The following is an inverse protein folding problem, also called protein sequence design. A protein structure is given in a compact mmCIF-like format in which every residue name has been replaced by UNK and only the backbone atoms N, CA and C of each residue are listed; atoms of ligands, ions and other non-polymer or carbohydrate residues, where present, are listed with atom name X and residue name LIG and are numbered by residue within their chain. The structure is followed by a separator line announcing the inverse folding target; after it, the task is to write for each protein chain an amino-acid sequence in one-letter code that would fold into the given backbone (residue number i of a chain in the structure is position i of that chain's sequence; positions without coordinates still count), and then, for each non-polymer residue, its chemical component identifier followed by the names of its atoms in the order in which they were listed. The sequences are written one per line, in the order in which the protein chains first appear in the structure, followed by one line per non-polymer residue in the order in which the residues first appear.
data_IF_321250132460
#
_entry.id   IF_321250132460
#
_cell.length_a   1.000
_cell.length_b   1.000
_cell.length_c   1.000
_cell.angle_alpha   90.00
_cell.angle_beta   90.00
_cell.angle_gamma   90.00
#
_symmetry.space_group_name_H-M   'P 1'
#
loop_
_entity.id
_entity.type
_entity.pdbx_description
1 polymer ?
#
# COMPACT_ATOMS: atom_id res chain seq x y z
N UNK A 1 -39.64 -15.10 -43.30
CA UNK A 1 -38.68 -14.20 -42.89
C UNK A 1 -39.09 -14.64 -40.86
N UNK A 2 -39.71 -13.97 -40.62
CA UNK A 2 -40.33 -14.03 -39.42
C UNK A 2 -40.26 -15.22 -38.49
N UNK A 3 -40.83 -16.24 -39.03
CA UNK A 3 -40.66 -17.63 -38.21
C UNK A 3 -39.39 -18.38 -37.54
N UNK A 4 -38.51 -17.69 -38.88
CA UNK A 4 -36.41 -17.93 -38.39
C UNK A 4 -36.19 -17.14 -37.14
N UNK A 5 -36.46 -16.06 -36.66
CA UNK A 5 -36.33 -15.06 -35.90
C UNK A 5 -36.63 -15.41 -33.85
N UNK A 6 -37.81 -16.14 -34.66
CA UNK A 6 -38.32 -16.68 -33.12
C UNK A 6 -37.51 -17.96 -32.51
N UNK A 7 -37.24 -18.73 -33.52
CA UNK A 7 -36.18 -20.41 -33.57
C UNK A 7 -34.91 -19.49 -32.08
N UNK A 8 -33.74 -18.93 -32.99
CA UNK A 8 -33.11 -18.27 -32.77
C UNK A 8 -33.05 -17.30 -31.58
N UNK A 9 -34.15 -16.45 -30.95
CA UNK A 9 -34.27 -16.31 -29.37
C UNK A 9 -34.37 -17.26 -28.50
N UNK A 10 -34.99 -17.99 -29.00
CA UNK A 10 -35.67 -19.21 -28.20
C UNK A 10 -34.03 -20.31 -27.53
N UNK A 11 -33.61 -20.68 -28.45
CA UNK A 11 -31.88 -20.84 -28.08
C UNK A 11 -31.20 -20.05 -27.86
N UNK A 12 -31.08 -19.11 -27.22
CA UNK A 12 -30.55 -17.86 -26.54
C UNK A 12 -30.49 -17.35 -25.45
N UNK A 13 -32.01 -18.01 -25.16
CA UNK A 13 -32.33 -18.16 -23.79
C UNK A 13 -32.41 -19.73 -22.80
N UNK A 14 -32.81 -20.68 -23.85
CA UNK A 14 -32.11 -21.89 -22.93
C UNK A 14 -30.41 -22.02 -22.53
N UNK A 15 -29.72 -21.18 -23.44
CA UNK A 15 -28.24 -21.53 -22.92
C UNK A 15 -27.43 -20.23 -21.86
N UNK A 16 -28.58 -19.78 -20.94
CA UNK A 16 -27.97 -18.87 -19.91
C UNK A 16 -28.58 -19.33 -18.93
N UNK A 17 -29.09 -21.19 -18.83
CA UNK A 17 -30.50 -21.49 -17.81
C UNK A 17 -29.25 -22.76 -17.19
N UNK A 18 -28.16 -23.23 -17.70
CA UNK A 18 -27.59 -24.56 -17.80
C UNK A 18 -26.32 -24.27 -17.43
N UNK A 19 -25.86 -23.17 -16.74
CA UNK A 19 -24.20 -23.35 -16.15
C UNK A 19 -24.19 -23.82 -15.15
N UNK A 20 -24.47 -25.06 -14.56
CA UNK A 20 -23.67 -24.79 -13.15
C UNK A 20 -22.75 -24.34 -12.08
N UNK A 21 -23.00 -24.03 -11.62
CA UNK A 21 -21.85 -22.68 -10.98
C UNK A 21 -20.56 -23.85 -10.60
N UNK A 22 -19.72 -22.73 -10.57
CA UNK A 22 -18.40 -23.40 -10.64
C UNK A 22 -18.29 -23.99 -9.62
N UNK A 23 -17.54 -25.32 -9.20
CA UNK A 23 -17.33 -26.26 -8.10
C UNK A 23 -16.67 -25.42 -7.09
N UNK A 24 -17.49 -24.76 -6.38
CA UNK A 24 -16.92 -24.03 -5.10
C UNK A 24 -16.04 -25.04 -3.77
N UNK A 25 -14.89 -24.72 -3.86
CA UNK A 25 -14.04 -25.52 -2.44
C UNK A 25 -14.54 -25.68 -1.44
N UNK A 26 -15.15 -26.36 -0.61
CA UNK A 26 -15.24 -26.56 0.46
C UNK A 26 -14.20 -25.23 1.36
N UNK A 27 -14.93 -24.71 1.97
CA UNK A 27 -14.32 -23.27 2.88
C UNK A 27 -14.09 -24.43 4.10
N UNK A 28 -12.79 -24.87 4.21
CA UNK A 28 -11.70 -25.71 5.05
C UNK A 28 -12.18 -24.58 6.31
N UNK A 29 -13.54 -24.80 7.36
CA UNK A 29 -13.39 -23.94 8.40
C UNK A 29 -12.22 -24.00 9.54
N UNK A 30 -11.53 -22.57 8.72
CA UNK A 30 -10.20 -22.42 9.54
C UNK A 30 -10.81 -22.30 10.98
N UNK A 31 -10.27 -22.93 11.89
CA UNK A 31 -11.25 -23.54 13.71
C UNK A 31 -10.72 -21.86 13.95
N UNK A 32 -11.86 -21.34 14.95
CA UNK A 32 -12.00 -20.50 15.35
C UNK A 32 -10.51 -20.74 16.34
N UNK A 33 -10.10 -19.17 16.13
CA UNK A 33 -8.22 -18.73 16.87
C UNK A 33 -8.83 -18.85 18.49
N UNK A 34 -8.66 -20.27 19.45
CA UNK A 34 -9.16 -20.13 21.21
C UNK A 34 -7.95 -20.28 21.94
N UNK A 35 -6.88 -19.50 21.27
CA UNK A 35 -5.77 -19.88 22.65
C UNK A 35 -5.22 -21.06 22.78
N UNK A 36 -5.81 -21.87 21.93
CA UNK A 36 -4.86 -23.26 22.52
C UNK A 36 -3.58 -23.90 20.94
N UNK A 37 -3.79 -22.86 20.20
CA UNK A 37 -2.67 -22.85 18.84
C UNK A 37 -1.25 -22.83 19.82
N UNK A 38 -0.41 -23.93 19.63
CA UNK A 38 1.05 -23.81 19.79
C UNK A 38 1.68 -22.89 18.95
N UNK A 39 2.08 -21.85 18.67
CA UNK A 39 3.08 -20.79 18.45
C UNK A 39 3.96 -21.84 17.68
N UNK A 40 4.26 -22.72 16.35
CA UNK A 40 5.24 -23.11 16.47
C UNK A 40 6.39 -21.67 15.51
N UNK A 41 6.88 -21.34 16.34
CA UNK A 41 8.36 -20.55 16.36
C UNK A 41 9.15 -21.36 15.84
N UNK A 42 9.75 -22.26 15.03
CA UNK A 42 9.98 -23.03 14.51
C UNK A 42 11.73 -22.23 13.99
N UNK A 43 11.76 -20.85 14.23
CA UNK A 43 12.64 -19.96 14.27
C UNK A 43 12.66 -18.53 15.02
N UNK A 44 12.69 -18.56 16.18
CA UNK A 44 12.76 -17.28 16.94
C UNK A 44 14.27 -17.12 17.03
N UNK A 45 14.55 -15.48 16.18
CA UNK A 45 15.58 -15.26 15.60
C UNK A 45 16.32 -14.91 17.29
N UNK A 46 17.66 -15.82 17.61
CA UNK A 46 18.04 -15.21 19.07
C UNK A 46 18.25 -13.95 18.63
N UNK A 47 18.15 -12.73 19.77
CA UNK A 47 18.73 -11.52 19.76
C UNK A 47 20.02 -10.77 19.83
N UNK A 48 20.95 -12.15 20.28
CA UNK A 48 22.37 -11.52 19.65
C UNK A 48 22.94 -12.38 18.66
N UNK A 49 21.85 -12.87 17.49
CA UNK A 49 22.50 -12.53 15.92
C UNK A 49 23.02 -11.14 15.67
N UNK A 50 24.16 -10.88 15.93
CA UNK A 50 24.76 -9.67 14.87
C UNK A 50 24.34 -10.25 13.44
N UNK A 51 23.95 -9.08 12.96
CA UNK A 51 23.07 -8.96 11.74
C UNK A 51 24.20 -9.38 11.00
N UNK A 52 24.05 -10.04 9.94
CA UNK A 52 25.38 -10.63 8.81
C UNK A 52 25.85 -9.59 8.65
N UNK A 53 27.32 -9.76 8.74
CA UNK A 53 27.87 -8.56 8.29
C UNK A 53 27.85 -8.38 7.07
N UNK A 54 27.67 -7.07 6.42
CA UNK A 54 27.09 -6.82 5.37
C UNK A 54 28.05 -7.72 3.94
N UNK A 55 29.45 -7.71 4.60
CA UNK A 55 29.93 -8.60 3.60
C UNK A 55 29.94 -10.04 3.14
N UNK A 56 29.42 -10.70 4.05
CA UNK A 56 28.43 -11.95 4.31
C UNK A 56 27.40 -12.34 3.33
N UNK A 57 26.25 -11.28 2.89
CA UNK A 57 25.46 -11.42 2.03
C UNK A 57 25.73 -11.81 0.85
N UNK A 58 27.34 -11.33 0.15
CA UNK A 58 27.44 -11.42 -1.23
C UNK A 58 27.72 -12.68 -1.45
N UNK A 59 28.09 -13.38 -0.68
CA UNK A 59 27.80 -14.92 -0.94
C UNK A 59 27.00 -15.75 -1.41
N UNK A 60 25.90 -15.40 -0.47
CA UNK A 60 24.97 -16.20 0.00
C UNK A 60 23.21 -15.94 -0.39
N UNK A 61 23.23 -14.91 -1.38
CA UNK A 61 22.02 -14.60 -1.46
C UNK A 61 21.77 -13.54 -2.55
N UNK A 62 22.78 -13.37 -3.50
CA UNK A 62 23.08 -12.68 -5.08
C UNK A 62 23.83 -11.56 -4.46
N UNK A 63 23.44 -10.63 -5.58
CA UNK A 63 24.28 -8.87 -5.61
C UNK A 63 22.88 -8.72 -5.01
N UNK A 64 23.71 -7.43 -3.89
CA UNK A 64 23.05 -6.28 -3.52
C UNK A 64 23.05 -5.15 -4.12
N UNK A 65 22.24 -4.49 -3.77
CA UNK A 65 21.88 -3.11 -4.72
C UNK A 65 21.50 -1.94 -3.54
N UNK A 66 22.30 -0.99 -3.52
CA UNK A 66 22.30 0.42 -2.72
C UNK A 66 21.09 0.64 -3.06
N UNK A 67 19.55 0.67 -2.91
CA UNK A 67 18.82 1.63 -3.04
C UNK A 67 18.51 3.22 -2.55
N UNK A 68 19.63 3.10 -1.59
CA UNK A 68 19.22 4.41 -1.17
C UNK A 68 19.96 4.52 0.42
N UNK A 69 19.74 5.92 1.37
CA UNK A 69 20.29 5.89 2.74
C UNK A 69 19.24 6.77 3.43
N UNK A 70 19.75 6.16 4.76
CA UNK A 70 19.15 7.52 5.60
C UNK A 70 19.80 7.26 7.05
N UNK A 71 18.72 8.56 7.60
CA UNK A 71 19.30 8.46 9.27
C UNK A 71 18.41 7.71 10.16
N UNK A 72 17.27 7.71 9.24
CA UNK A 72 15.82 7.41 9.75
C UNK A 72 15.77 5.52 10.05
N UNK A 73 15.87 4.78 11.23
CA UNK A 73 15.56 3.54 11.42
C UNK A 73 14.25 3.00 11.30
N UNK A 74 13.04 3.98 11.78
CA UNK A 74 11.73 3.83 12.35
C UNK A 74 10.76 3.72 10.55
N UNK A 75 11.25 2.83 9.84
CA UNK A 75 10.93 3.24 8.20
C UNK A 75 8.79 2.92 8.35
N UNK A 76 8.51 1.92 9.54
CA UNK A 76 7.39 1.64 9.57
C UNK A 76 6.78 1.58 11.01
N UNK A 77 5.59 1.50 11.32
CA UNK A 77 5.01 1.16 12.86
C UNK A 77 3.95 -0.15 12.47
N UNK A 78 4.81 -1.40 12.98
CA UNK A 78 3.55 -2.67 12.62
C UNK A 78 3.66 -3.32 11.43
N UNK A 79 4.15 -2.80 10.49
CA UNK A 79 3.64 -3.43 9.20
C UNK A 79 5.72 -3.20 8.89
N UNK A 80 5.95 -4.07 7.67
CA UNK A 80 6.80 -4.31 6.94
C UNK A 80 6.83 -4.89 5.88
N UNK A 81 7.65 -4.75 4.66
CA UNK A 81 7.14 -4.82 3.38
C UNK A 81 6.34 -4.50 2.27
N UNK A 82 6.14 -3.59 2.27
CA UNK A 82 5.69 -2.56 0.92
C UNK A 82 6.51 -1.33 0.30
N UNK A 83 7.44 -1.69 0.44
CA UNK A 83 8.65 0.08 0.24
C UNK A 83 9.22 -0.37 -0.77
N UNK A 84 8.95 -1.76 -1.69
CA UNK A 84 9.48 -2.03 -2.86
C UNK A 84 8.03 -3.00 -3.59
N UNK A 85 8.50 -2.82 -4.48
CA UNK A 85 7.32 -3.44 -5.57
C UNK A 85 7.88 -3.37 -7.35
N UNK A 86 7.63 -4.45 -8.05
CA UNK A 86 7.71 -4.83 -9.11
C UNK A 86 6.78 -4.41 -10.22
N UNK A 87 6.74 -3.57 -11.18
CA UNK A 87 5.96 -3.54 -12.19
C UNK A 87 5.57 -4.25 -13.16
N UNK A 88 5.15 -4.49 -14.06
CA UNK A 88 4.99 -5.56 -14.73
C UNK A 88 5.64 -5.55 -16.15
N UNK A 89 6.67 -4.44 -16.15
CA UNK A 89 7.83 -4.40 -17.17
C UNK A 89 9.15 -4.79 -16.36
N UNK A 90 9.13 -5.42 -15.39
CA UNK A 90 10.36 -5.28 -14.46
C UNK A 90 11.21 -4.72 -13.68
N UNK A 91 10.28 -3.05 -13.47
CA UNK A 91 11.28 -2.28 -13.07
C UNK A 91 11.10 -2.28 -11.73
N UNK A 92 12.22 -2.72 -10.64
CA UNK A 92 11.97 -2.67 -9.33
C UNK A 92 11.96 -1.75 -8.10
N UNK A 93 10.79 -0.48 -8.54
CA UNK A 93 10.62 0.67 -7.39
C UNK A 93 10.71 0.15 -5.86
N UNK A 94 11.71 1.31 -5.17
CA UNK A 94 11.90 1.30 -3.52
C UNK A 94 11.59 3.09 -3.23
N UNK A 95 10.70 2.96 -2.26
CA UNK A 95 10.58 4.11 -1.59
C UNK A 95 11.03 3.93 -0.18
N UNK A 96 11.42 4.90 0.77
CA UNK A 96 11.79 5.26 2.10
C UNK A 96 11.49 6.61 2.76
N UNK A 97 11.66 6.24 3.68
CA UNK A 97 11.56 7.76 4.67
C UNK A 97 13.03 7.95 5.00
N UNK A 98 13.70 8.98 3.91
CA UNK A 98 14.78 9.41 4.57
C UNK A 98 15.19 10.33 5.17
N UNK A 99 15.37 10.08 6.47
CA UNK A 99 15.74 10.87 7.41
C UNK A 99 17.47 11.76 6.85
N UNK A 100 17.80 12.99 7.15
CA UNK A 100 18.35 13.69 6.44
C UNK A 100 19.58 13.88 7.43
N UNK A 101 19.07 14.00 8.74
CA UNK A 101 20.04 14.28 9.82
C UNK A 101 20.03 13.28 10.57
N UNK A 102 21.16 13.49 11.96
CA UNK A 102 20.86 12.51 12.68
C UNK A 102 19.85 12.08 14.01
N UNK A 103 19.10 13.56 13.89
CA UNK A 103 18.06 13.88 14.84
C UNK A 103 16.96 13.01 13.87
N UNK A 104 16.90 12.57 12.90
CA UNK A 104 15.64 12.70 11.77
C UNK A 104 14.94 13.57 11.77
N UNK A 105 14.97 14.66 12.24
CA UNK A 105 13.88 16.15 12.60
C UNK A 105 13.48 16.38 11.51
N UNK A 106 14.27 15.80 10.21
CA UNK A 106 13.57 16.18 9.03
C UNK A 106 14.01 15.13 8.52
N UNK A 107 12.70 14.72 7.87
CA UNK A 107 12.27 13.47 6.81
C UNK A 107 11.71 14.09 5.93
N UNK A 108 12.06 12.98 4.66
CA UNK A 108 11.25 12.93 3.58
C UNK A 108 11.07 11.56 3.28
N UNK A 109 10.02 11.31 2.01
CA UNK A 109 10.12 10.04 1.40
C UNK A 109 10.48 10.44 0.03
N UNK A 110 11.44 9.23 0.28
CA UNK A 110 12.35 9.30 -1.26
C UNK A 110 11.99 7.95 -2.15
N UNK A 111 12.30 8.64 -3.34
CA UNK A 111 11.95 7.26 -4.31
C UNK A 111 13.15 6.24 -5.47
N UNK A 112 13.51 5.53 -5.57
CA UNK A 112 14.84 5.58 -6.81
C UNK A 112 13.63 4.12 -7.44
N UNK A 113 14.42 3.82 -8.25
CA UNK A 113 14.03 2.68 -9.38
C UNK A 113 15.41 2.16 -9.73
N UNK A 114 15.27 0.83 -10.26
CA UNK A 114 16.10 -0.35 -10.40
C UNK A 114 15.42 -0.73 -12.02
N UNK A 115 16.42 -0.69 -12.83
CA UNK A 115 15.85 -1.23 -14.61
C UNK A 115 16.38 -2.41 -14.88
N UNK A 116 16.07 -3.34 -15.17
CA UNK A 116 15.96 -4.36 -15.07
C UNK A 116 17.23 -4.52 -16.97
N UNK A 117 17.29 -3.22 -17.73
CA UNK A 117 18.02 -3.48 -18.66
C UNK A 117 19.03 -3.10 -18.47
N UNK A 118 19.44 -2.06 -17.61
CA UNK A 118 20.30 -1.87 -17.34
C UNK A 118 21.19 -2.26 -15.88
N UNK A 119 20.39 -2.99 -15.68
CA UNK A 119 20.87 -3.34 -14.21
C UNK A 119 21.34 -2.18 -12.90
N UNK A 120 21.00 -0.65 -13.15
CA UNK A 120 21.18 0.19 -12.46
C UNK A 120 19.92 0.71 -12.07
N UNK A 121 20.34 1.21 -10.57
CA UNK A 121 18.99 2.72 -10.34
C UNK A 121 19.28 3.69 -10.67
N UNK A 122 18.06 4.07 -11.69
CA UNK A 122 17.86 5.28 -12.74
C UNK A 122 17.80 6.51 -12.37
N UNK A 123 16.89 6.64 -10.88
CA UNK A 123 17.14 7.30 -10.39
C UNK A 123 18.36 7.68 -8.90
N UNK A 124 18.69 8.70 -9.06
CA UNK A 124 19.52 9.41 -7.33
C UNK A 124 18.43 10.01 -6.44
N UNK A 125 17.88 8.93 -5.59
CA UNK A 125 17.40 10.08 -4.46
C UNK A 125 16.15 11.30 -5.09
N UNK A 126 15.37 10.84 -5.78
CA UNK A 126 14.28 11.18 -5.46
C UNK A 126 13.17 11.77 -4.40
N UNK A 127 13.25 12.92 -4.73
CA UNK A 127 12.33 13.14 -3.35
C UNK A 127 10.36 13.08 -4.05
N UNK A 128 9.61 12.55 -3.47
CA UNK A 128 8.65 11.67 -3.60
C UNK A 128 7.49 12.53 -3.05
N UNK A 129 7.82 13.67 -2.11
CA UNK A 129 7.09 14.35 -1.24
C UNK A 129 7.62 16.01 -1.62
N UNK A 130 6.41 16.90 -1.05
CA UNK A 130 6.29 18.63 -1.14
C UNK A 130 6.53 19.20 0.11
N UNK A 131 6.08 18.04 1.07
CA UNK A 131 5.97 18.79 2.53
C UNK A 131 7.60 19.15 3.26
N UNK A 132 7.24 19.83 4.19
CA UNK A 132 8.20 20.22 5.77
C UNK A 132 8.71 19.05 6.11
N UNK A 133 7.67 17.87 5.98
CA UNK A 133 8.00 16.62 6.81
C UNK A 133 7.53 15.39 6.21
N UNK A 134 7.63 14.30 6.26
CA UNK A 134 7.06 13.00 5.40
C UNK A 134 7.73 11.48 6.34
N UNK A 135 7.03 10.85 6.19
CA UNK A 135 7.70 9.21 6.44
C UNK A 135 6.80 8.50 6.68
N UNK A 136 7.29 7.38 6.71
CA UNK A 136 5.99 6.37 7.20
C UNK A 136 5.29 5.78 5.53
N UNK A 137 6.46 5.35 4.61
CA UNK A 137 6.21 5.43 3.18
C UNK A 137 5.21 3.82 2.92
N UNK A 138 4.36 3.77 2.45
CA UNK A 138 4.19 2.51 1.60
C UNK A 138 4.46 2.89 0.13
N UNK A 139 4.25 2.04 -0.99
CA UNK A 139 3.81 2.55 -2.32
C UNK A 139 3.33 0.99 -3.42
N UNK A 140 2.56 1.42 -3.61
CA UNK A 140 1.99 0.08 -5.04
C UNK A 140 2.30 0.59 -6.43
N UNK A 141 2.82 -0.14 -7.50
CA UNK A 141 2.72 0.14 -8.75
C UNK A 141 1.55 -0.29 -9.76
N UNK A 142 1.33 0.10 -10.68
CA UNK A 142 -0.10 -0.17 -11.55
C UNK A 142 0.90 -0.78 -12.77
N UNK A 143 -0.30 -1.40 -13.72
CA UNK A 143 0.58 -2.12 -15.12
C UNK A 143 0.80 -1.00 -16.07
N UNK A 144 0.70 0.16 -15.90
CA UNK A 144 0.99 1.28 -16.62
C UNK A 144 2.92 1.77 -16.18
N UNK A 145 3.33 1.39 -15.54
CA UNK A 145 4.69 1.78 -14.52
C UNK A 145 4.69 3.25 -14.24
N UNK A 146 3.59 3.49 -13.68
CA UNK A 146 3.14 4.64 -12.16
C UNK A 146 3.72 4.12 -10.93
N UNK A 147 4.24 4.25 -10.34
CA UNK A 147 4.33 4.19 -8.91
C UNK A 147 3.69 5.13 -7.94
N UNK A 148 2.74 4.78 -6.47
CA UNK A 148 2.29 5.45 -5.98
C UNK A 148 2.93 5.07 -4.33
N UNK A 149 3.60 6.08 -3.98
CA UNK A 149 3.88 6.13 -2.45
C UNK A 149 2.87 7.41 -1.58
N UNK A 150 2.36 5.92 -0.74
CA UNK A 150 1.07 6.36 0.33
C UNK A 150 2.19 6.62 1.58
N UNK A 151 1.83 7.63 2.30
CA UNK A 151 2.90 8.45 3.32
C UNK A 151 2.46 9.37 3.97
N UNK A 152 2.43 10.11 5.51
CA UNK A 152 2.27 10.45 6.04
C UNK A 152 3.10 11.89 6.00
N UNK A 153 2.39 13.26 5.92
CA UNK A 153 2.95 14.29 5.60
C UNK A 153 2.63 15.58 6.42
N UNK A 154 3.73 16.66 6.97
CA UNK A 154 3.52 18.23 7.47
C UNK A 154 3.38 18.95 5.71
N UNK A 155 2.39 19.75 5.54
CA UNK A 155 2.41 20.67 4.87
C UNK A 155 3.30 21.59 5.13
N UNK A 156 3.17 22.17 6.59
CA UNK A 156 3.61 23.46 7.56
C UNK A 156 4.04 22.58 8.69
N UNK A 157 5.67 23.27 8.85
CA UNK A 157 6.28 22.55 10.26
C UNK A 157 5.33 22.67 11.48
N UNK A 158 5.51 21.49 11.86
CA UNK A 158 4.93 21.43 13.21
C UNK A 158 3.05 21.79 13.22
N UNK A 159 1.85 21.46 11.48
CA UNK A 159 1.01 21.48 11.53
C UNK A 159 0.45 20.12 11.35
N UNK A 160 -0.93 19.51 11.66
CA UNK A 160 -1.80 18.48 11.57
C UNK A 160 -1.05 17.39 10.76
N UNK A 161 -0.72 16.20 11.32
CA UNK A 161 0.16 15.51 10.06
C UNK A 161 -1.17 14.86 9.17
N UNK A 162 -1.40 14.24 8.03
CA UNK A 162 -2.14 13.97 7.23
C UNK A 162 -1.67 12.84 6.41
N UNK A 163 -2.30 11.68 6.29
CA UNK A 163 -2.09 10.76 5.00
C UNK A 163 -2.20 11.25 3.79
N UNK A 164 -1.31 10.83 2.44
CA UNK A 164 -1.23 11.40 1.47
C UNK A 164 -1.03 10.35 0.60
N UNK A 165 -0.76 10.13 -0.50
CA UNK A 165 -0.52 9.52 -1.40
C UNK A 165 0.08 10.47 -2.86
N UNK A 166 1.33 9.96 -3.98
CA UNK A 166 1.62 11.21 -4.82
C UNK A 166 1.81 10.24 -6.00
N UNK A 167 1.96 10.87 -7.29
CA UNK A 167 2.17 10.78 -8.64
C UNK A 167 2.95 10.75 -8.89
N UNK A 168 3.51 10.26 -9.99
CA UNK A 168 5.67 10.94 -10.79
C UNK A 168 4.31 11.74 -11.81
N UNK A 169 5.05 12.41 -12.61
CA UNK A 169 4.54 13.25 -13.49
C UNK A 169 5.03 12.53 -14.80
N UNK A 170 5.61 11.37 -14.97
CA UNK A 170 5.82 10.35 -16.16
C UNK A 170 5.97 9.15 -15.22
N UNK A 171 5.82 7.92 -15.65
CA UNK A 171 6.26 6.76 -15.20
C UNK A 171 7.87 6.76 -14.96
N UNK A 172 8.28 6.65 -14.09
CA UNK A 172 9.57 6.48 -13.28
C UNK A 172 10.80 7.58 -13.52
N UNK A 173 10.26 8.55 -13.87
CA UNK A 173 10.86 9.68 -13.65
C UNK A 173 11.36 10.39 -12.42
N UNK A 174 10.72 9.79 -11.87
CA UNK A 174 10.88 10.35 -9.93
C UNK A 174 10.42 12.22 -9.73
N UNK A 175 9.52 12.89 -10.45
CA UNK A 175 9.37 14.01 -10.13
C UNK A 175 7.38 14.20 -10.06
N UNK A 176 7.72 14.05 -8.42
CA UNK A 176 6.18 13.70 -7.88
C UNK A 176 5.50 14.82 -7.84
N UNK A 177 4.57 14.78 -7.76
CA UNK A 177 3.20 15.74 -6.44
C UNK A 177 1.99 14.89 -5.49
N UNK A 178 2.52 15.26 -4.35
CA UNK A 178 1.10 14.95 -3.26
C UNK A 178 -0.30 15.36 -3.30
N UNK A 179 -1.03 14.20 -3.27
CA UNK A 179 -2.38 14.53 -3.05
C UNK A 179 -2.97 13.91 -1.49
N UNK A 180 -3.50 14.62 -1.14
CA UNK A 180 -4.44 14.18 0.48
C UNK A 180 -5.68 13.79 0.32
N UNK A 181 -6.14 12.55 1.04
CA UNK A 181 -8.18 12.76 1.55
C UNK A 181 -7.98 13.52 1.85
N UNK A 182 -9.63 14.05 1.61
CA UNK A 182 -10.23 15.10 2.83
C UNK A 182 -10.21 14.86 4.06
N UNK A 183 -9.68 16.01 4.67
CA UNK A 183 -9.68 16.01 6.31
C UNK A 183 -10.98 15.77 7.23
N UNK A 184 -10.82 14.50 8.53
CA UNK A 184 -11.94 15.07 9.33
C UNK A 184 -12.07 15.73 10.55
N UNK A 185 -12.93 16.03 11.28
CA UNK A 185 -12.75 17.12 11.79
C UNK A 185 -13.55 16.76 13.18
N UNK A 186 -12.99 16.31 14.32
CA UNK A 186 -13.41 15.89 15.82
C UNK A 186 -13.18 17.36 16.71
N UNK A 187 -14.01 17.44 17.60
CA UNK A 187 -13.86 18.65 18.34
C UNK A 187 -13.99 20.37 17.98
N UNK A 188 -14.10 20.13 16.66
CA UNK A 188 -13.45 21.45 15.84
C UNK A 188 -11.76 21.91 15.56
N UNK A 189 -11.32 20.05 15.36
CA UNK A 189 -9.96 20.23 15.27
C UNK A 189 -9.58 19.10 14.36
N UNK A 190 -8.93 19.16 13.23
CA UNK A 190 -8.85 18.01 12.36
C UNK A 190 -8.42 17.29 13.11
N UNK A 191 -8.18 15.83 12.66
CA UNK A 191 -7.93 14.62 13.27
C UNK A 191 -6.34 14.49 12.66
N UNK A 192 -5.47 13.88 13.18
CA UNK A 192 -4.08 13.15 12.75
C UNK A 192 -4.36 11.81 11.94
N UNK A 193 -5.04 11.80 10.33
CA UNK A 193 -5.19 9.97 10.18
C UNK A 193 -3.38 10.13 9.39
N UNK A 194 -3.14 9.16 9.62
CA UNK A 194 -1.74 9.10 9.79
C UNK A 194 -1.33 7.31 9.22
N UNK A 195 -0.23 7.41 8.85
CA UNK A 195 0.34 5.91 8.69
C UNK A 195 -0.36 5.11 7.69
N UNK A 196 -0.26 5.47 6.58
CA UNK A 196 -1.20 4.60 6.02
C UNK A 196 -0.60 3.48 5.30
N UNK A 197 -1.42 2.61 4.50
CA UNK A 197 -1.65 1.20 3.62
C UNK A 197 -1.70 1.41 2.11
N UNK A 198 -0.82 1.43 1.26
CA UNK A 198 -1.77 1.59 0.31
C UNK A 198 -1.13 0.13 -0.83
N UNK A 199 -2.88 -0.13 -1.54
CA UNK A 199 -2.95 -0.81 -2.67
C UNK A 199 -3.90 -0.80 -3.69
N UNK A 200 -3.15 -1.27 -4.95
CA UNK A 200 -4.26 -0.68 -6.02
C UNK A 200 -5.64 -1.82 -6.25
N UNK A 201 -6.55 -2.04 -6.70
CA UNK A 201 -7.49 -2.91 -7.56
C UNK A 201 -6.96 -3.20 -9.10
N UNK A 202 -7.73 -3.49 -9.13
CA UNK A 202 -7.79 -4.41 -11.00
C UNK A 202 -8.20 -3.03 -12.02
N UNK A 203 -9.24 -1.86 -10.96
CA UNK A 203 -9.25 -0.77 -11.83
C UNK A 203 -8.38 0.06 -12.16
N UNK A 204 -6.90 0.08 -11.15
CA UNK A 204 -6.43 0.69 -10.96
C UNK A 204 -6.49 1.89 -10.08
N UNK A 205 -7.42 1.69 -9.09
CA UNK A 205 -7.95 2.71 -7.84
C UNK A 205 -6.75 2.40 -6.99
N UNK A 206 -6.88 3.48 -6.52
CA UNK A 206 -5.63 3.40 -4.67
C UNK A 206 -6.80 3.15 -4.02
N UNK A 207 -6.47 2.28 -2.94
CA UNK A 207 -6.74 1.98 -1.82
C UNK A 207 -5.92 2.32 -0.28
N UNK A 208 -6.63 3.55 0.55
CA UNK A 208 -5.58 3.36 1.66
C UNK A 208 -6.02 3.33 2.62
N UNK A 209 -5.23 2.64 3.71
CA UNK A 209 -5.78 2.40 5.20
C UNK A 209 -5.16 3.09 6.13
N UNK A 210 -5.37 4.21 6.64
CA UNK A 210 -4.75 5.19 7.86
C UNK A 210 -5.61 4.87 9.17
N UNK A 211 -4.80 5.10 9.90
CA UNK A 211 -4.87 5.35 11.56
C UNK A 211 -4.87 6.68 12.24
N UNK A 212 -5.77 7.19 12.73
CA UNK A 212 -5.30 7.79 13.81
C UNK A 212 -4.49 8.16 14.88
N UNK A 213 -3.54 8.94 14.96
CA UNK A 213 -3.24 9.81 16.24
C UNK A 213 -3.68 9.18 17.67
N UNK A 214 -3.67 8.61 18.33
CA UNK A 214 -5.09 8.56 19.68
C UNK A 214 -4.37 10.49 20.55
N UNK A 215 -6.03 10.22 20.77
CA UNK A 215 -6.53 11.54 21.15
C UNK A 215 -5.97 11.51 22.30
N UNK A 216 -5.20 10.42 23.17
CA UNK A 216 -4.51 10.73 24.52
C UNK A 216 -2.82 11.02 24.31
N UNK A 217 -2.60 10.98 23.22
CA UNK A 217 -0.76 11.37 22.91
C UNK A 217 0.07 9.67 23.62
N UNK A 218 -0.79 8.85 23.80
CA UNK A 218 -0.46 7.69 24.52
C UNK A 218 0.38 6.44 22.89
N UNK A 219 1.38 6.20 22.89
CA UNK A 219 1.62 4.98 22.23
C UNK A 219 0.75 3.49 22.76
N UNK A 220 0.18 3.00 21.92
CA UNK A 220 -0.54 1.89 22.71
C UNK A 220 -1.98 1.99 23.02
N UNK A 221 -2.75 3.26 23.13
CA UNK A 221 -4.12 2.87 22.76
C UNK A 221 -4.73 3.26 22.10
N UNK A 222 -6.24 2.82 21.96
CA UNK A 222 -7.25 2.79 21.23
C UNK A 222 -6.97 3.50 19.89
N UNK A 223 -6.66 3.04 18.72
CA UNK A 223 -6.82 3.96 17.23
C UNK A 223 -8.02 3.68 16.68
N UNK A 224 -8.79 4.04 15.87
CA UNK A 224 -9.68 4.65 14.71
C UNK A 224 -9.25 3.81 13.67
N UNK A 225 -9.33 3.14 12.64
CA UNK A 225 -9.13 2.93 11.54
C UNK A 225 -9.83 3.77 10.45
N UNK A 226 -9.11 3.99 9.29
CA UNK A 226 -10.10 5.12 8.08
C UNK A 226 -9.77 4.23 6.74
N UNK A 227 -10.63 4.78 5.84
CA UNK A 227 -10.35 4.31 4.88
C UNK A 227 -10.55 5.22 3.48
N UNK A 228 -9.64 5.29 2.51
CA UNK A 228 -10.00 6.05 1.28
C UNK A 228 -9.23 5.46 0.12
N UNK A 229 -10.34 5.73 -0.84
CA UNK A 229 -10.09 5.54 -2.36
C UNK A 229 -9.82 7.11 -2.75
N UNK A 230 -8.64 6.77 -4.15
CA UNK A 230 -8.62 7.29 -5.07
C UNK A 230 -8.45 6.80 -5.84
N UNK A 231 -8.59 7.76 -7.35
CA UNK A 231 -8.52 7.40 -8.50
C UNK A 231 -7.19 8.39 -9.52
N UNK A 232 -6.12 7.68 -10.04
CA UNK A 232 -4.87 8.53 -10.33
C UNK A 232 -5.82 9.04 -11.79
N UNK A 233 -5.46 10.44 -11.63
CA UNK A 233 -5.67 11.05 -13.07
C UNK A 233 -4.37 11.21 -14.18
N UNK A 234 -4.76 11.24 -15.63
CA UNK A 234 -3.58 11.14 -16.49
C UNK A 234 -4.16 12.11 -17.46
N UNK A 235 -3.06 13.21 -18.02
CA UNK A 235 -3.31 14.14 -19.00
C UNK A 235 -2.28 13.15 -20.31
N UNK A 236 -3.11 12.23 -21.06
CA UNK A 236 -1.99 11.50 -22.30
C UNK A 236 -1.18 10.65 -20.97
N UNK A 237 0.37 10.66 -21.24
CA UNK A 237 1.41 9.60 -20.63
C UNK A 237 1.54 10.80 -19.17
N UNK A 238 1.31 12.03 -18.85
CA UNK A 238 1.59 12.34 -17.40
C UNK A 238 1.01 12.32 -16.50
N UNK A 239 1.11 11.83 -15.51
CA UNK A 239 0.17 11.84 -14.07
C UNK A 239 -0.08 13.49 -13.90
N UNK A 240 -1.56 13.73 -13.47
CA UNK A 240 -1.77 14.56 -13.25
C UNK A 240 -2.47 14.93 -11.73
N UNK A 241 -3.32 14.34 -11.17
CA UNK A 241 -3.52 14.01 -10.18
C UNK A 241 -3.91 13.01 -9.65
N UNK A 242 -4.87 13.21 -7.97
CA UNK A 242 -5.32 11.96 -7.47
C UNK A 242 -6.65 12.22 -7.06
N UNK A 243 -7.16 11.90 -7.27
CA UNK A 243 -9.00 12.46 -7.33
C UNK A 243 -9.64 11.57 -5.84
N UNK A 244 -9.42 11.92 -5.06
CA UNK A 244 -10.07 11.06 -3.63
C UNK A 244 -11.51 11.11 -3.94
N UNK A 245 -12.00 9.91 -3.30
CA UNK A 245 -13.71 9.56 -3.88
C UNK A 245 -13.97 9.57 -2.48
N UNK A 246 -15.77 10.06 -2.40
CA UNK A 246 -16.70 10.02 -1.75
C UNK A 246 -16.86 8.27 -1.41
N UNK A 247 -16.44 8.09 0.24
CA UNK A 247 -16.32 6.63 0.37
C UNK A 247 -17.83 6.58 1.03
N UNK A 248 -18.41 7.12 1.51
CA UNK A 248 -19.65 7.14 2.87
C UNK A 248 -20.38 8.44 1.97
N UNK A 249 -20.68 8.45 0.55
CA UNK A 249 -21.82 9.51 0.82
C UNK A 249 -21.10 10.85 0.44
N UNK A 250 -20.33 11.34 1.17
CA UNK A 250 -19.81 12.87 1.12
C UNK A 250 -18.42 12.84 1.69
N UNK A 251 -18.23 12.06 1.90
CA UNK A 251 -16.80 12.23 3.21
C UNK A 251 -15.45 11.22 2.24
N UNK A 252 -14.38 12.00 1.74
CA UNK A 252 -13.27 10.62 1.48
C UNK A 252 -12.77 9.78 2.31
N UNK A 253 -12.79 10.03 3.49
CA UNK A 253 -12.60 8.73 4.69
C UNK A 253 -13.85 8.24 5.14
N UNK A 254 -13.53 6.76 5.39
CA UNK A 254 -14.55 6.13 5.99
C UNK A 254 -13.99 5.11 7.30
N UNK A 255 -14.57 5.80 8.17
CA UNK A 255 -13.87 4.77 9.50
C UNK A 255 -14.21 2.91 9.34
N UNK A 256 -13.48 2.23 9.83
CA UNK A 256 -13.59 0.97 9.46
C UNK A 256 -13.98 0.50 10.72
N UNK A 257 -13.56 0.66 11.72
CA UNK A 257 -12.98 -0.17 13.06
C UNK A 257 -12.24 0.72 14.21
N UNK A 258 -11.95 0.37 15.28
CA UNK A 258 -11.08 0.72 16.41
C UNK A 258 -10.16 -0.35 17.22
N UNK A 259 -8.95 0.06 16.87
CA UNK A 259 -8.00 -1.62 16.75
C UNK A 259 -7.00 -0.47 17.94
N UNK A 260 -5.93 -1.73 19.26
CA UNK A 260 -5.24 -1.29 19.61
C UNK A 260 -3.53 -1.17 18.94
N UNK A 261 -3.91 -1.67 17.75
CA UNK A 261 -2.69 -1.72 16.94
C UNK A 261 -2.56 -1.24 15.96
N UNK A 262 -1.61 -0.37 15.58
CA UNK A 262 -0.77 0.28 14.85
C UNK A 262 -0.84 -0.05 13.21
N UNK A 263 -1.19 -1.19 12.47
CA UNK A 263 -0.69 -2.01 11.52
C UNK A 263 -1.67 -2.67 11.00
N UNK A 264 -2.74 -2.27 10.62
CA UNK A 264 -3.72 -2.37 9.69
C UNK A 264 -2.96 -2.61 8.36
N UNK A 265 -3.35 -3.79 7.63
CA UNK A 265 -3.07 -3.63 6.47
C UNK A 265 -4.45 -3.87 4.90
N UNK A 266 -3.97 -3.50 3.97
CA UNK A 266 -5.01 -3.56 2.94
C UNK A 266 -4.54 -4.27 1.99
N UNK A 267 -5.63 -4.97 1.59
CA UNK A 267 -5.23 -6.24 0.60
C UNK A 267 -6.56 -5.95 -0.60
N UNK A 268 -6.33 -5.23 -1.84
CA UNK A 268 -7.66 -5.45 -2.86
C UNK A 268 -7.76 -6.65 -3.86
N UNK A 269 -8.57 -6.94 -4.11
CA UNK A 269 -8.75 -8.39 -4.84
C UNK A 269 -8.92 -7.99 -6.51
N UNK A 270 -7.90 -8.72 -7.14
CA UNK A 270 -7.39 -9.30 -8.50
C UNK A 270 -9.05 -9.55 -9.47
N UNK A 271 -9.90 -9.90 -8.59
CA UNK A 271 -11.26 -10.58 -8.87
C UNK A 271 -12.36 -9.92 -8.48
N UNK A 272 -13.28 -9.74 -9.21
CA UNK A 272 -15.01 -9.11 -8.33
C UNK A 272 -15.40 -10.04 -7.45
N UNK A 273 -14.84 -11.39 -7.05
CA UNK A 273 -14.99 -12.36 -6.26
C UNK A 273 -14.33 -12.43 -5.12
N UNK A 274 -15.03 -12.05 -3.78
CA UNK A 274 -14.11 -12.18 -2.83
C UNK A 274 -12.97 -11.27 -2.15
N UNK A 275 -13.58 -10.76 -1.06
CA UNK A 275 -12.40 -10.31 -0.09
C UNK A 275 -12.16 -11.35 0.84
N UNK A 276 -10.23 -11.71 0.93
CA UNK A 276 -10.12 -12.51 1.64
C UNK A 276 -8.60 -11.80 2.11
N UNK A 277 -8.50 -12.03 3.64
CA UNK A 277 -7.19 -11.74 4.16
C UNK A 277 -6.39 -12.84 3.98
N UNK A 278 -5.16 -12.39 3.25
CA UNK A 278 -5.02 -13.52 2.80
C UNK A 278 -3.77 -14.19 4.38
N UNK A 279 -3.94 -15.32 4.65
CA UNK A 279 -2.83 -15.84 5.10
C UNK A 279 -2.05 -16.12 4.27
N UNK A 280 -0.71 -16.86 4.82
CA UNK A 280 0.27 -16.93 4.08
C UNK A 280 0.17 -18.35 4.04
N UNK A 281 0.36 -19.08 2.46
CA UNK A 281 -0.19 -20.62 1.89
C UNK A 281 1.91 -21.10 2.48
N UNK A 282 1.72 -22.11 3.69
CA UNK A 282 2.74 -23.08 3.49
C UNK A 282 3.24 -23.57 2.22
N UNK A 283 4.71 -23.55 2.10
CA UNK A 283 5.06 -24.18 1.06
C UNK A 283 5.14 -25.64 1.20
N UNK A 284 4.45 -26.53 0.78
CA UNK A 284 4.84 -27.96 0.79
C UNK A 284 5.80 -28.72 0.06
N UNK A 285 7.21 -29.33 0.80
CA UNK A 285 7.96 -30.33 -0.05
C UNK A 285 6.97 -31.18 0.50
#
# INVERSE_FOLDING_TARGET
MTRFLHVLLLLALVSTALAAPPPTKPLTAVKPVDGSEQPHFSNIPDPTRYGPQRDALDELVGTAYAGGTTWYDFQHNGTTGKMIDVDAEGFVHITWTNGLNSSSSERHVYYNVWDPGTQSFTINNGQADGSTRAGYVTGVSLDNGFFFPGFHEELTTGGTAHSASSIDLIARAGAYTAFEPGYLEENGAEMEIIWPKIAEDRHGKLHMVSTENPASGAAGDPQRIYYSRGEPQFDGDFGSEIVWEGVNGTTELLELDTVMVISPDVACSASATAWSSRGRKAATT
#
